data_IF_038549595652
#
_entry.id   IF_038549595652
#
_cell.length_a   1.000
_cell.length_b   1.000
_cell.length_c   1.000
_cell.angle_alpha   90.00
_cell.angle_beta   90.00
_cell.angle_gamma   90.00
#
_symmetry.space_group_name_H-M   'P 1'
#
loop_
_entity.id
_entity.type
_entity.pdbx_description
1 polymer ?
#
# COMPACT_ATOMS: atom_id res chain seq x y z
N UNK A 1 -2.66 14.23 -18.50
CA UNK A 1 -3.88 14.26 -18.68
C UNK A 1 -4.33 15.11 -17.54
N UNK A 2 -4.87 16.25 -17.96
CA UNK A 2 -5.49 17.87 -17.15
C UNK A 2 -6.66 16.88 -16.09
N UNK A 3 -6.55 17.46 -14.77
CA UNK A 3 -7.54 17.11 -13.85
C UNK A 3 -8.50 18.04 -13.43
N UNK A 4 -9.82 18.64 -14.86
CA UNK A 4 -10.81 19.44 -14.71
C UNK A 4 -11.69 18.59 -13.55
N UNK A 5 -12.51 17.32 -13.18
CA UNK A 5 -13.47 17.06 -12.92
C UNK A 5 -13.52 18.26 -11.90
N UNK A 6 -15.14 18.55 -11.76
CA UNK A 6 -15.48 19.25 -10.50
C UNK A 6 -16.10 18.47 -9.03
N UNK A 7 -15.36 18.18 -8.70
CA UNK A 7 -15.61 16.59 -7.49
C UNK A 7 -14.66 16.55 -6.49
N UNK A 8 -14.80 16.17 -5.34
CA UNK A 8 -14.21 16.52 -3.80
C UNK A 8 -12.52 16.23 -4.11
N UNK A 9 -11.93 15.11 -4.44
CA UNK A 9 -10.81 15.05 -4.27
C UNK A 9 -10.25 15.74 -5.28
N UNK A 10 -10.29 15.75 -6.89
CA UNK A 10 -9.50 16.88 -7.53
C UNK A 10 -9.79 18.29 -7.45
N UNK A 11 -10.89 18.82 -6.97
CA UNK A 11 -11.13 20.53 -6.47
C UNK A 11 -9.76 19.91 -5.36
N UNK A 12 -10.21 19.50 -4.29
CA UNK A 12 -8.77 19.53 -3.25
C UNK A 12 -7.09 19.69 -3.54
N UNK A 13 -7.33 18.48 -5.15
CA UNK A 13 -6.04 18.52 -5.72
C UNK A 13 -5.63 19.79 -6.35
N UNK A 14 -6.37 20.44 -6.97
CA UNK A 14 -6.21 21.70 -7.88
C UNK A 14 -5.94 23.16 -6.67
N UNK A 15 -6.72 22.46 -5.82
CA UNK A 15 -6.41 24.06 -4.45
C UNK A 15 -5.26 23.62 -3.97
N UNK A 16 -4.61 22.61 -4.16
CA UNK A 16 -2.99 22.16 -3.86
C UNK A 16 -1.76 22.87 -4.65
N UNK A 17 -2.61 22.99 -5.79
CA UNK A 17 -1.53 23.78 -7.24
C UNK A 17 -1.63 22.49 -7.46
N UNK A 18 -2.47 21.53 -7.61
CA UNK A 18 -1.94 20.11 -8.49
C UNK A 18 -3.09 19.64 -9.74
N UNK A 19 -2.71 19.61 -11.19
CA UNK A 19 -3.66 19.88 -11.83
C UNK A 19 -3.63 19.38 -13.39
N UNK A 20 -3.00 18.55 -12.83
CA UNK A 20 -2.50 16.95 -14.13
C UNK A 20 -1.96 15.44 -13.15
N UNK A 21 -2.36 14.75 -13.83
CA UNK A 21 -2.19 13.34 -13.17
C UNK A 21 -0.91 13.20 -12.93
N UNK A 22 0.46 13.67 -14.01
CA UNK A 22 1.66 13.11 -13.59
C UNK A 22 2.20 13.95 -12.05
N UNK A 23 1.46 15.42 -12.54
CA UNK A 23 1.95 16.37 -11.28
C UNK A 23 1.36 15.40 -10.00
N UNK A 24 -0.14 15.30 -9.90
CA UNK A 24 -0.64 14.36 -8.70
C UNK A 24 -0.07 12.84 -8.06
N UNK A 25 0.67 12.29 -9.18
CA UNK A 25 1.48 10.92 -8.94
C UNK A 25 2.73 11.68 -8.47
N UNK A 26 3.33 12.74 -8.78
CA UNK A 26 4.95 12.99 -8.53
C UNK A 26 4.34 13.68 -6.77
N UNK A 27 3.40 14.22 -6.82
CA UNK A 27 3.42 15.27 -5.58
C UNK A 27 3.14 13.98 -4.35
N UNK A 28 1.97 13.04 -4.99
CA UNK A 28 1.90 11.95 -3.62
C UNK A 28 2.90 11.27 -3.46
N UNK A 29 3.45 11.02 -4.24
CA UNK A 29 5.51 10.20 -4.35
C UNK A 29 6.05 10.92 -2.87
N UNK A 30 6.01 12.44 -3.03
CA UNK A 30 7.50 13.10 -2.02
C UNK A 30 6.02 13.20 -0.31
N UNK A 31 4.74 13.26 -0.85
CA UNK A 31 4.19 13.21 0.97
C UNK A 31 4.67 11.75 1.89
N UNK A 32 5.23 12.45 2.99
CA UNK A 32 5.83 11.58 4.20
C UNK A 32 4.88 10.65 4.34
N UNK A 33 5.28 9.18 4.11
CA UNK A 33 4.77 8.07 5.22
C UNK A 33 4.21 8.00 6.16
N UNK A 34 2.85 7.77 6.42
CA UNK A 34 2.22 8.28 7.85
C UNK A 34 0.70 7.83 7.77
N UNK A 35 0.05 7.66 8.91
CA UNK A 35 -1.23 7.51 9.30
C UNK A 35 -2.22 8.92 9.16
N UNK A 36 -2.87 8.99 8.42
CA UNK A 36 -3.69 10.03 8.74
C UNK A 36 -4.76 9.67 10.10
N UNK A 37 -5.04 11.04 10.42
CA UNK A 37 -5.90 10.94 11.58
C UNK A 37 -7.39 10.06 11.39
N UNK A 38 -7.85 9.96 10.29
CA UNK A 38 -9.04 9.58 10.13
C UNK A 38 -8.46 8.08 8.81
N UNK A 39 -8.70 6.96 8.61
CA UNK A 39 -8.05 6.20 7.52
C UNK A 39 -8.85 6.12 6.43
N UNK A 40 -10.77 6.45 7.05
CA UNK A 40 -11.71 5.90 6.23
C UNK A 40 -11.97 7.35 5.28
N UNK A 41 -10.95 8.69 5.97
CA UNK A 41 -11.21 9.77 4.80
C UNK A 41 -10.06 10.07 4.42
N UNK A 42 -10.14 9.86 2.76
CA UNK A 42 -8.97 9.69 1.96
C UNK A 42 -8.56 11.10 1.78
N UNK A 43 -9.42 12.21 2.23
CA UNK A 43 -8.88 13.32 1.10
C UNK A 43 -8.07 14.19 2.81
N UNK A 44 -7.86 13.50 3.84
CA UNK A 44 -6.59 13.44 4.82
C UNK A 44 -5.24 13.59 3.84
N UNK A 45 -4.92 12.55 2.99
CA UNK A 45 -4.09 12.19 2.08
C UNK A 45 -3.16 13.66 1.95
N UNK A 46 -4.44 14.78 1.23
CA UNK A 46 -4.05 15.80 0.79
C UNK A 46 -3.94 16.96 1.80
N UNK A 47 -5.00 16.86 2.66
CA UNK A 47 -5.37 18.10 4.32
C UNK A 47 -4.29 17.79 5.13
N UNK A 48 -3.55 16.68 5.25
CA UNK A 48 -2.74 16.43 6.52
C UNK A 48 -1.13 15.96 5.80
N UNK A 49 -1.17 16.02 4.15
CA UNK A 49 0.28 16.05 3.53
C UNK A 49 1.08 14.89 3.91
N UNK A 50 0.32 13.66 3.77
CA UNK A 50 1.20 12.31 4.14
C UNK A 50 -0.26 11.19 4.50
N UNK A 51 0.47 9.96 3.76
CA UNK A 51 -0.13 9.07 3.67
C UNK A 51 0.59 7.42 3.85
N UNK A 52 -0.22 6.47 3.78
CA UNK A 52 0.20 5.09 3.92
C UNK A 52 0.25 4.57 2.29
N UNK A 53 0.71 3.83 2.08
CA UNK A 53 0.58 2.52 0.72
C UNK A 53 -0.93 2.83 0.56
N UNK A 54 -2.11 2.52 1.17
CA UNK A 54 -3.10 2.15 1.21
C UNK A 54 -3.98 3.82 0.68
N UNK A 55 -4.05 4.71 1.52
CA UNK A 55 -4.49 5.88 1.77
C UNK A 55 -4.21 6.84 -0.20
N UNK A 56 -2.30 6.70 -0.14
CA UNK A 56 -2.07 7.09 -1.20
C UNK A 56 -2.52 6.82 -2.49
N UNK A 57 -3.27 5.76 -2.57
CA UNK A 57 -3.07 4.68 -3.99
C UNK A 57 -4.44 4.99 -4.26
N UNK A 58 -5.55 4.59 -2.81
CA UNK A 58 -6.63 5.52 -2.73
C UNK A 58 -7.18 6.84 -3.58
N UNK A 59 -6.48 7.70 -2.79
CA UNK A 59 -6.43 8.54 -3.63
C UNK A 59 -6.33 9.12 -4.83
N UNK A 60 -5.08 8.48 -5.56
CA UNK A 60 -4.99 8.15 -7.00
C UNK A 60 -5.78 7.72 -7.44
N UNK A 61 -6.51 6.37 -7.17
CA UNK A 61 -7.24 5.89 -7.65
C UNK A 61 -8.88 6.47 -7.77
N UNK A 62 -9.02 7.27 -7.01
CA UNK A 62 -10.64 8.18 -6.68
C UNK A 62 -10.23 9.10 -7.21
N UNK A 63 -9.03 9.76 -7.38
CA UNK A 63 -9.34 11.54 -9.01
C UNK A 63 -8.92 10.71 -9.87
N UNK A 64 -8.73 9.34 -10.26
CA UNK A 64 -8.48 8.99 -11.89
C UNK A 64 -9.96 8.91 -11.53
N UNK A 65 -10.91 8.00 -11.28
CA UNK A 65 -12.16 8.07 -11.19
C UNK A 65 -13.05 9.01 -11.60
N UNK A 66 -12.80 10.03 -10.80
CA UNK A 66 -13.58 11.47 -10.97
C UNK A 66 -13.19 11.92 -12.60
N UNK A 67 -11.86 12.13 -12.78
CA UNK A 67 -11.64 12.60 -14.40
C UNK A 67 -12.08 11.48 -15.08
N UNK A 68 -12.37 10.06 -15.36
CA UNK A 68 -12.36 9.45 -16.11
C UNK A 68 -11.02 9.06 -16.69
N UNK A 69 -10.35 8.63 -15.81
CA UNK A 69 -8.65 8.63 -16.71
C UNK A 69 -9.14 6.77 -16.69
N UNK A 70 -8.69 6.24 -17.79
CA UNK A 70 -9.28 4.50 -17.83
C UNK A 70 -7.91 4.59 -17.43
N UNK A 71 -8.08 2.82 -17.57
CA UNK A 71 -7.19 1.83 -16.83
C UNK A 71 -6.04 2.57 -15.83
N UNK A 72 -7.08 2.69 -15.10
CA UNK A 72 -6.27 3.00 -13.15
C UNK A 72 -6.94 2.10 -12.69
N UNK A 73 -6.12 1.24 -11.75
CA UNK A 73 -6.65 0.13 -11.26
C UNK A 73 -6.12 0.06 -9.64
N UNK A 74 -6.41 -0.11 -8.51
CA UNK A 74 -6.04 -0.02 -7.37
C UNK A 74 -6.04 -1.18 -6.85
N UNK A 75 -4.92 -1.88 -6.63
CA UNK A 75 -4.39 -3.04 -6.47
C UNK A 75 -4.05 -3.40 -4.89
N UNK A 76 -4.06 -4.63 -4.19
CA UNK A 76 -3.37 -5.16 -3.37
C UNK A 76 -2.48 -6.51 -3.39
N UNK A 77 -1.51 -6.46 -3.12
CA UNK A 77 -0.60 -7.74 -3.39
C UNK A 77 0.07 -7.75 -2.06
N UNK A 78 -0.57 -9.40 -2.18
CA UNK A 78 0.23 -10.33 -1.05
C UNK A 78 1.60 -10.48 -1.64
N UNK A 79 2.59 -10.17 -0.64
CA UNK A 79 4.46 -10.53 -1.34
C UNK A 79 5.12 -10.97 0.14
N UNK A 80 6.19 -11.81 -0.52
CA UNK A 80 7.26 -12.77 0.27
C UNK A 80 7.89 -11.31 1.01
N UNK A 81 7.67 -11.21 2.05
CA UNK A 81 8.80 -10.56 2.87
C UNK A 81 10.28 -11.69 3.81
N UNK A 82 11.16 -10.91 3.30
CA UNK A 82 12.59 -12.08 3.73
C UNK A 82 13.50 -11.04 4.01
N UNK A 83 14.71 -11.84 4.63
CA UNK A 83 15.99 -10.89 5.63
C UNK A 83 16.44 -10.35 4.00
N UNK A 84 16.94 -11.12 2.92
CA UNK A 84 17.38 -10.92 1.77
C UNK A 84 16.86 -9.20 0.80
N UNK A 85 15.49 -9.15 1.03
CA UNK A 85 14.43 -8.27 0.76
C UNK A 85 14.54 -7.30 1.19
N UNK A 86 14.34 -6.92 2.56
CA UNK A 86 14.20 -6.44 3.65
C UNK A 86 15.13 -6.56 4.94
N UNK A 87 16.38 -6.12 4.63
CA UNK A 87 17.51 -7.23 5.65
C UNK A 87 17.24 -5.98 7.23
N UNK A 88 16.50 -5.29 7.52
CA UNK A 88 15.67 -4.85 8.70
C UNK A 88 15.31 -5.72 9.44
N UNK A 89 14.45 -6.65 8.72
CA UNK A 89 13.51 -7.60 10.03
C UNK A 89 14.22 -9.13 9.78
N UNK A 90 15.32 -8.88 9.50
CA UNK A 90 16.32 -10.19 9.39
C UNK A 90 16.56 -10.48 11.37
N UNK A 91 16.59 -9.65 11.94
CA UNK A 91 16.72 -10.67 13.55
C UNK A 91 15.52 -11.29 13.86
N UNK A 92 14.55 -10.29 13.67
CA UNK A 92 12.99 -10.89 14.05
C UNK A 92 12.82 -12.14 13.13
N UNK A 93 13.30 -12.09 11.96
CA UNK A 93 12.93 -13.77 11.38
C UNK A 93 13.24 -15.33 12.02
N UNK A 94 15.05 -14.69 12.18
CA UNK A 94 15.64 -15.29 12.59
C UNK A 94 15.33 -16.02 14.37
N UNK A 95 14.93 -14.98 15.35
CA UNK A 95 13.93 -14.68 15.85
C UNK A 95 12.95 -16.19 15.90
N UNK A 96 12.64 -15.92 15.28
CA UNK A 96 10.92 -16.87 14.67
C UNK A 96 11.28 -18.12 14.06
N UNK A 97 12.75 -18.46 13.42
CA UNK A 97 13.14 -19.14 12.78
C UNK A 97 11.75 -19.49 10.92
N UNK A 98 12.21 -18.34 10.83
CA UNK A 98 11.28 -18.02 9.34
C UNK A 98 12.09 -17.39 8.54
N UNK A 99 12.31 -18.12 7.15
CA UNK A 99 12.75 -17.47 5.91
C UNK A 99 12.22 -16.73 5.98
N UNK A 100 10.96 -16.16 5.71
CA UNK A 100 10.21 -15.17 5.02
C UNK A 100 8.78 -14.95 5.83
N UNK A 101 8.11 -13.94 5.93
CA UNK A 101 6.48 -13.55 6.19
C UNK A 101 5.59 -12.63 5.43
N UNK A 102 4.15 -13.89 4.92
CA UNK A 102 4.00 -12.49 3.60
C UNK A 102 3.13 -11.12 4.49
N UNK A 103 3.76 -10.11 3.72
CA UNK A 103 3.06 -8.73 4.00
C UNK A 103 1.67 -8.78 2.49
N UNK A 104 1.37 -7.32 3.04
CA UNK A 104 0.56 -6.71 1.78
C UNK A 104 0.88 -5.11 2.08
N UNK A 105 0.56 -5.15 0.40
CA UNK A 105 0.66 -3.69 -0.34
C UNK A 105 0.12 -3.17 -0.95
N UNK A 106 -0.14 -1.86 -1.07
CA UNK A 106 -0.90 -1.36 -2.48
C UNK A 106 -0.24 -0.67 -3.21
N UNK A 107 -0.80 -0.64 -4.58
CA UNK A 107 -0.25 -0.02 -5.74
C UNK A 107 -1.08 0.29 -6.83
N UNK A 108 -0.92 1.20 -7.67
CA UNK A 108 -1.70 1.02 -8.88
C UNK A 108 -1.34 0.34 -10.21
N UNK A 109 -1.86 -0.16 -10.76
CA UNK A 109 -1.58 -0.58 -11.95
C UNK A 109 -2.44 0.24 -12.80
N UNK A 110 -1.78 1.01 -14.14
CA UNK A 110 -2.01 1.91 -14.89
C UNK A 110 -1.63 1.33 -16.45
N UNK A 111 -2.43 1.12 -16.72
CA UNK A 111 -2.01 0.74 -18.22
C UNK A 111 -1.19 -0.86 -18.19
N UNK A 112 -1.54 -1.54 -17.51
CA UNK A 112 -0.69 -2.63 -17.25
C UNK A 112 0.32 -2.67 -17.06
N UNK A 113 1.38 -1.20 -16.19
CA UNK A 113 2.33 -1.27 -15.58
C UNK A 113 2.06 -0.95 -13.95
N UNK A 114 3.07 -1.47 -13.47
CA UNK A 114 3.23 -1.10 -12.08
C UNK A 114 3.29 0.39 -11.45
N UNK A 115 2.55 1.20 -10.83
CA UNK A 115 2.63 2.05 -10.10
C UNK A 115 3.02 2.33 -9.00
N UNK A 116 4.29 2.20 -8.02
CA UNK A 116 4.17 2.71 -6.58
C UNK A 116 4.42 4.00 -6.14
N UNK A 117 3.63 4.47 -5.47
CA UNK A 117 3.88 5.94 -5.23
C UNK A 117 3.74 6.78 -3.83
N UNK A 118 4.32 5.18 -2.95
CA UNK A 118 4.35 5.20 -1.55
C UNK A 118 5.83 6.05 -1.04
N UNK A 119 7.01 6.19 -1.93
CA UNK A 119 7.99 7.06 -2.04
C UNK A 119 8.55 7.17 -3.07
N UNK A 120 9.26 8.29 -3.44
CA UNK A 120 10.02 8.93 -5.13
C UNK A 120 11.34 7.81 -5.05
N UNK A 121 11.00 7.24 -6.67
CA UNK A 121 12.01 6.18 -6.76
C UNK A 121 12.09 4.93 -6.60
N UNK A 122 11.07 4.76 -5.09
CA UNK A 122 11.48 3.34 -4.85
C UNK A 122 10.43 2.70 -4.83
N UNK A 123 10.38 1.88 -6.16
CA UNK A 123 9.62 0.18 -6.53
C UNK A 123 10.57 -0.96 -5.50
N UNK A 124 10.17 -1.79 -4.53
CA UNK A 124 10.64 -2.27 -4.54
C UNK A 124 11.13 -2.98 -6.05
N UNK A 125 12.83 -3.23 -5.74
CA UNK A 125 13.41 -4.15 -6.73
C UNK A 125 12.82 -5.28 -6.48
N UNK A 126 12.68 -6.39 -7.75
CA UNK A 126 12.03 -7.52 -7.82
C UNK A 126 11.18 -7.33 -6.82
N UNK A 127 9.83 -6.47 -6.83
CA UNK A 127 8.83 -6.66 -6.17
C UNK A 127 7.74 -7.64 -7.02
N UNK A 128 7.31 -7.77 -8.02
CA UNK A 128 6.46 -8.81 -9.27
C UNK A 128 6.81 -9.72 -8.54
N UNK A 129 8.63 -10.77 -8.68
CA UNK A 129 8.86 -12.16 -8.59
C UNK A 129 8.59 -12.16 -7.34
N UNK A 130 8.10 -11.38 -5.94
CA UNK A 130 7.86 -11.42 -4.65
C UNK A 130 6.75 -11.79 -4.49
N UNK A 131 5.43 -11.42 -5.65
CA UNK A 131 3.91 -11.48 -5.16
C UNK A 131 3.82 -12.57 -5.23
N UNK A 132 2.75 -13.19 -4.23
CA UNK A 132 2.27 -14.42 -3.84
C UNK A 132 0.61 -14.64 -4.27
N UNK A 133 -0.04 -13.34 -4.33
CA UNK A 133 -1.45 -12.91 -4.93
C UNK A 133 -1.83 -11.44 -4.96
N UNK A 134 -2.62 -11.27 -5.76
CA UNK A 134 -3.37 -10.44 -5.93
C UNK A 134 -4.80 -9.66 -6.11
N UNK A 135 -5.37 -8.52 -5.63
CA UNK A 135 -6.80 -8.67 -5.77
C UNK A 135 -6.90 -6.92 -6.22
N UNK A 136 -7.92 -6.24 -6.94
CA UNK A 136 -7.99 -5.44 -7.09
C UNK A 136 -9.27 -4.79 -5.73
N UNK A 137 -9.11 -3.27 -5.86
CA UNK A 137 -10.15 -2.65 -4.48
C UNK A 137 -10.94 -1.65 -5.34
N UNK A 138 -12.30 -1.91 -5.12
CA UNK A 138 -13.12 -0.68 -5.16
C UNK A 138 -13.51 -0.13 -4.78
N UNK A 139 -13.66 -0.21 -3.56
CA UNK A 139 -14.37 0.89 -2.06
C UNK A 139 -12.99 1.74 -1.40
N UNK A 140 -13.00 2.81 -1.96
CA UNK A 140 -11.49 4.15 -1.52
C UNK A 140 -11.46 4.13 -0.26
N UNK A 141 -13.18 3.97 0.53
CA UNK A 141 -13.19 4.62 1.49
C UNK A 141 -13.06 3.71 2.73
N UNK A 142 -13.64 2.38 2.18
CA UNK A 142 -12.74 1.40 3.68
C UNK A 142 -11.73 0.29 2.95
N UNK A 143 -10.92 1.11 2.20
CA UNK A 143 -9.32 0.44 1.87
C UNK A 143 -8.81 -0.03 3.03
N UNK A 144 -8.41 0.81 3.58
CA UNK A 144 -7.84 0.42 4.90
C UNK A 144 -8.44 -0.90 5.95
N UNK A 145 -9.65 -1.25 5.87
CA UNK A 145 -9.92 -2.59 6.19
C UNK A 145 -10.40 -3.40 4.89
N UNK A 146 -10.27 -3.44 4.36
CA UNK A 146 -10.20 -3.87 2.90
C UNK A 146 -8.91 -5.13 3.17
N UNK A 147 -7.87 -3.94 3.10
CA UNK A 147 -6.67 -4.51 2.76
C UNK A 147 -6.09 -5.44 4.08
N UNK A 148 -6.37 -5.18 5.14
CA UNK A 148 -6.61 -6.05 6.59
C UNK A 148 -7.16 -7.30 6.27
N UNK A 149 -8.04 -7.15 6.03
CA UNK A 149 -9.19 -8.40 5.89
C UNK A 149 -8.17 -9.50 4.69
N UNK A 150 -8.22 -9.09 3.63
CA UNK A 150 -7.43 -9.70 2.68
C UNK A 150 -6.02 -9.68 3.04
N UNK A 151 -5.38 -9.68 3.91
CA UNK A 151 -3.87 -9.90 4.62
C UNK A 151 -3.91 -10.95 5.65
N UNK A 152 -5.09 -10.63 6.28
CA UNK A 152 -5.21 -11.60 7.64
C UNK A 152 -6.07 -13.20 6.62
N UNK A 153 -6.83 -13.13 5.46
CA UNK A 153 -7.25 -14.38 5.17
C UNK A 153 -5.87 -14.59 4.28
N UNK A 154 -5.30 -13.94 3.89
CA UNK A 154 -3.86 -14.78 3.06
C UNK A 154 -2.81 -15.37 3.93
N UNK A 155 -2.75 -14.61 5.26
CA UNK A 155 -2.02 -15.31 6.35
C UNK A 155 -2.51 -16.32 7.23
N UNK A 156 -4.07 -16.46 7.07
CA UNK A 156 -4.41 -17.69 7.45
C UNK A 156 -4.30 -18.91 6.78
N UNK A 157 -4.35 -18.50 5.42
CA UNK A 157 -4.17 -19.65 3.96
C UNK A 157 -2.92 -20.08 3.95
N UNK A 158 -1.63 -19.37 3.97
CA UNK A 158 -0.48 -19.26 3.91
C UNK A 158 -0.02 -20.22 5.25
N UNK A 159 -0.84 -19.94 6.66
CA UNK A 159 -0.28 -20.83 7.78
C UNK A 159 -0.37 -21.94 7.50
N UNK A 160 -2.43 -22.47 7.38
CA UNK A 160 -2.32 -23.66 6.80
C UNK A 160 -1.12 -24.61 6.05
N UNK A 161 -1.13 -23.94 4.91
CA UNK A 161 -0.20 -24.68 4.00
C UNK A 161 1.16 -24.81 4.22
N UNK A 162 1.72 -23.76 4.88
CA UNK A 162 3.23 -24.08 5.68
C UNK A 162 3.69 -25.00 6.70
N UNK A 163 2.67 -25.14 7.67
CA UNK A 163 2.60 -26.62 8.76
C UNK A 163 3.49 -25.57 9.73
N UNK A 164 3.64 -24.03 9.92
CA UNK A 164 4.54 -23.65 10.91
C UNK A 164 4.01 -23.57 12.35
N UNK A 165 4.63 -24.15 13.17
CA UNK A 165 3.96 -24.41 14.85
C UNK A 165 3.49 -22.85 15.23
N UNK A 166 2.87 -21.99 14.78
CA UNK A 166 2.80 -20.60 15.08
C UNK A 166 0.84 -20.66 15.07
N UNK A 167 -0.07 -20.06 15.93
CA UNK A 167 -1.02 -19.71 15.93
C UNK A 167 -1.32 -18.08 14.73
N UNK A 168 -2.21 -18.26 14.32
CA UNK A 168 -2.69 -17.16 13.71
C UNK A 168 -2.13 -15.90 14.26
N UNK A 169 -2.60 -15.82 15.56
CA UNK A 169 -2.18 -14.29 16.51
C UNK A 169 -0.62 -14.58 16.74
N UNK A 170 -0.17 -15.78 17.13
CA UNK A 170 1.58 -15.48 17.14
C UNK A 170 2.05 -14.68 15.60
N UNK A 171 1.57 -15.49 14.83
CA UNK A 171 2.09 -15.13 12.94
C UNK A 171 2.03 -13.64 13.07
N UNK A 172 0.40 -13.06 13.16
CA UNK A 172 0.39 -11.27 13.18
C UNK A 172 1.15 -10.89 14.26
N UNK A 173 1.52 -11.24 15.34
CA UNK A 173 2.58 -10.46 16.13
C UNK A 173 3.96 -10.33 15.34
N UNK A 174 4.53 -11.17 14.89
CA UNK A 174 5.58 -11.55 14.47
C UNK A 174 6.00 -10.77 13.42
N UNK A 175 4.70 -10.48 12.24
CA UNK A 175 4.38 -9.71 11.36
C UNK A 175 4.16 -8.09 11.44
N UNK A 176 3.61 -8.03 13.30
CA UNK A 176 3.57 -6.63 13.72
C UNK A 176 5.44 -6.08 14.00
N UNK A 177 6.13 -7.15 14.23
CA UNK A 177 7.19 -6.75 14.82
C UNK A 177 7.84 -6.64 13.67
N UNK A 178 8.17 -7.49 12.45
CA UNK A 178 8.78 -6.72 11.15
C UNK A 178 8.47 -5.45 10.63
N UNK A 179 6.93 -5.12 10.86
CA UNK A 179 6.96 -3.90 10.34
C UNK A 179 7.24 -2.81 11.19
N UNK A 180 7.31 -2.99 12.57
CA UNK A 180 8.29 -1.93 13.49
C UNK A 180 9.49 -2.12 13.23
N UNK A 181 10.53 -2.95 12.90
CA UNK A 181 12.06 -2.98 12.14
C UNK A 181 11.61 -2.03 11.00
N UNK A 182 10.77 -2.11 10.42
CA UNK A 182 10.75 -1.29 9.17
C UNK A 182 10.26 0.34 9.31
N UNK A 183 9.85 1.02 10.67
CA UNK A 183 9.43 1.79 10.98
C UNK A 183 10.50 2.89 11.47
N UNK A 184 11.31 2.36 12.28
CA UNK A 184 12.59 2.73 12.97
C UNK A 184 13.40 3.72 12.55
N UNK A 185 13.83 3.65 11.16
CA UNK A 185 14.14 4.97 10.64
C UNK A 185 13.68 6.13 9.38
N UNK A 186 12.38 6.12 9.68
CA UNK A 186 11.09 6.60 9.32
C UNK A 186 10.94 8.13 9.38
#
# INVERSE_FOLDING_TARGET
MILSANAKYSNLARAKGVDSWEALKAYVAELPYGRTSNPKDISLVLNEGRGTCSGKHALLAAIAKENAISDVHLMVAAFKMSAGSSPKIRSVLEHFHLDSIPEAHCYLKESGKFGDYTRPGKFFNDFESRILDTRELFDYEDIAQEKTAYHQNFMRNWLRESSLPYSFDELWKIREACIQKLSEDR
#
